data_IF_870500965645
#
_entry.id   IF_870500965645
#
_cell.length_a   1.000
_cell.length_b   1.000
_cell.length_c   1.000
_cell.angle_alpha   90.00
_cell.angle_beta   90.00
_cell.angle_gamma   90.00
#
_symmetry.space_group_name_H-M   'P 1'
#
loop_
_entity.id
_entity.type
_entity.pdbx_description
1 polymer ?
#
# COMPACT_ATOMS: atom_id res chain seq x y z
N UNK A 1 7.42 -38.22 0.61
CA UNK A 1 5.97 -37.32 0.48
C UNK A 1 5.90 -36.23 1.44
N UNK A 2 5.73 -35.72 0.25
CA UNK A 2 6.42 -33.98 0.06
C UNK A 2 4.64 -33.27 0.65
N UNK A 3 4.68 -33.01 1.55
CA UNK A 3 3.14 -32.07 2.35
C UNK A 3 3.96 -31.01 2.44
N UNK A 4 3.87 -29.61 1.63
CA UNK A 4 3.63 -28.61 1.99
C UNK A 4 3.49 -27.85 3.18
N UNK A 5 4.93 -27.42 3.35
CA UNK A 5 5.46 -26.26 4.52
C UNK A 5 5.03 -25.07 3.97
N UNK A 6 4.06 -24.66 3.30
CA UNK A 6 3.57 -23.39 3.38
C UNK A 6 3.11 -22.92 4.78
N UNK A 7 4.26 -21.91 5.05
CA UNK A 7 4.15 -21.14 5.58
C UNK A 7 2.97 -20.14 5.64
N UNK A 8 1.93 -20.52 6.74
CA UNK A 8 0.64 -19.85 6.44
C UNK A 8 0.75 -18.62 7.39
N UNK A 9 1.72 -17.31 7.03
CA UNK A 9 1.49 -15.92 7.52
C UNK A 9 -0.29 -15.40 8.00
N UNK A 10 -0.05 -15.01 9.08
CA UNK A 10 -1.60 -14.62 10.03
C UNK A 10 -1.96 -13.77 8.20
N UNK A 11 -2.98 -13.66 7.80
CA UNK A 11 -3.54 -12.74 7.04
C UNK A 11 -3.55 -11.46 7.72
N UNK A 12 -3.78 -11.13 9.10
CA UNK A 12 -4.20 -9.77 9.09
C UNK A 12 -2.53 -9.14 9.35
N UNK A 13 -1.64 -9.57 9.43
CA UNK A 13 0.07 -9.11 9.39
C UNK A 13 -0.26 -9.19 8.04
N UNK A 14 0.03 -9.65 7.09
CA UNK A 14 0.15 -9.13 5.53
C UNK A 14 -1.10 -8.04 4.97
N UNK A 15 -2.29 -7.91 5.74
CA UNK A 15 -3.17 -6.93 5.64
C UNK A 15 -2.25 -5.38 6.26
N UNK A 16 -2.26 -5.67 7.24
CA UNK A 16 -1.67 -4.31 7.62
C UNK A 16 -0.24 -4.04 7.91
N UNK A 17 0.65 -4.52 6.90
CA UNK A 17 1.81 -4.28 6.85
C UNK A 17 1.67 -3.97 4.91
N UNK A 18 1.00 -4.36 3.94
CA UNK A 18 0.14 -3.95 3.06
C UNK A 18 -0.57 -2.59 2.89
N UNK A 19 -1.21 -2.16 4.24
CA UNK A 19 -1.27 -0.76 4.25
C UNK A 19 -0.34 0.23 4.91
N UNK A 20 0.42 0.08 5.62
CA UNK A 20 1.61 0.40 6.11
C UNK A 20 2.68 0.97 4.81
N UNK A 21 2.81 -0.06 4.35
CA UNK A 21 4.02 0.21 2.91
C UNK A 21 2.71 0.98 2.05
N UNK A 22 1.74 0.66 1.47
CA UNK A 22 1.28 1.20 0.53
C UNK A 22 1.32 3.31 1.26
N UNK A 23 0.46 3.50 2.14
CA UNK A 23 0.65 4.83 3.04
C UNK A 23 2.16 4.98 2.79
N UNK A 24 3.23 4.85 3.11
CA UNK A 24 4.33 5.53 3.35
C UNK A 24 4.64 5.73 1.60
N UNK A 25 4.27 4.18 0.79
CA UNK A 25 4.56 5.11 -0.82
C UNK A 25 3.90 6.18 -1.28
N UNK A 26 2.67 6.18 -1.30
CA UNK A 26 1.69 7.27 -1.34
C UNK A 26 2.27 8.61 -0.50
N UNK A 27 2.53 8.48 0.76
CA UNK A 27 3.08 9.73 1.26
C UNK A 27 4.61 10.09 0.36
N UNK A 28 5.58 9.39 0.12
CA UNK A 28 6.54 10.07 -1.44
C UNK A 28 6.13 10.30 -2.98
N UNK A 29 5.04 9.55 -3.28
CA UNK A 29 4.05 10.37 -4.42
C UNK A 29 3.61 11.59 -3.85
N UNK A 30 2.70 11.36 -2.92
CA UNK A 30 2.15 12.99 -2.98
C UNK A 30 3.61 14.23 -2.43
N UNK A 31 4.40 13.80 -2.13
CA UNK A 31 5.45 14.99 -1.60
C UNK A 31 6.03 14.84 -2.88
N UNK A 32 6.29 14.17 -3.28
CA UNK A 32 6.74 14.30 -4.63
C UNK A 32 6.16 15.43 -5.79
N UNK A 33 5.20 14.85 -6.02
CA UNK A 33 4.01 15.82 -6.58
C UNK A 33 3.57 17.65 -5.85
N UNK A 34 3.64 17.22 -4.14
CA UNK A 34 3.68 18.64 -4.18
C UNK A 34 4.58 19.65 -4.20
N UNK A 35 6.37 18.76 -4.39
CA UNK A 35 7.28 19.63 -4.55
C UNK A 35 6.98 19.99 -6.26
N UNK A 36 6.41 19.35 -7.08
CA UNK A 36 6.58 19.57 -8.57
C UNK A 36 5.04 20.47 -8.48
N UNK A 37 4.61 20.99 -7.39
CA UNK A 37 3.00 22.25 -7.24
C UNK A 37 1.90 21.62 -8.05
N UNK A 38 1.55 20.07 -8.12
CA UNK A 38 0.50 19.37 -9.00
C UNK A 38 -0.16 18.88 -7.43
N UNK A 39 -0.02 18.68 -6.79
CA UNK A 39 -0.73 17.95 -5.88
C UNK A 39 -0.61 18.39 -4.32
N UNK A 40 -1.15 18.77 -3.21
CA UNK A 40 -1.19 19.58 -2.00
C UNK A 40 -0.97 17.94 -1.01
N UNK A 41 0.35 18.28 -0.26
CA UNK A 41 0.64 17.43 0.44
C UNK A 41 -0.30 17.57 1.74
N UNK A 42 -1.67 16.81 1.51
CA UNK A 42 -2.38 16.53 2.85
C UNK A 42 -2.66 14.91 3.19
N UNK A 43 -3.12 14.73 4.40
CA UNK A 43 -3.96 13.75 5.21
C UNK A 43 -4.43 13.35 3.83
N UNK A 44 -5.57 13.52 3.90
CA UNK A 44 -6.63 13.12 2.89
C UNK A 44 -6.25 12.52 1.41
N UNK A 45 -5.15 13.41 0.37
CA UNK A 45 -4.46 12.80 -0.41
C UNK A 45 -3.73 12.03 -0.58
N UNK A 46 -3.15 11.82 0.80
CA UNK A 46 -2.13 10.29 0.82
C UNK A 46 -3.00 9.08 1.12
N UNK A 47 -3.88 9.25 1.85
CA UNK A 47 -4.96 8.18 2.32
C UNK A 47 -5.31 7.58 1.26
N UNK A 48 -5.82 8.60 0.25
CA UNK A 48 -7.13 8.01 -0.90
C UNK A 48 -5.75 7.23 -2.06
N UNK A 49 -4.78 7.72 -1.94
CA UNK A 49 -3.57 7.21 -2.78
C UNK A 49 -3.59 6.08 -2.42
N UNK A 50 -2.96 5.71 -1.38
CA UNK A 50 -2.50 4.72 -0.36
C UNK A 50 -3.60 3.63 -0.67
N UNK A 51 -5.13 3.83 -0.57
CA UNK A 51 -6.19 2.94 -0.62
C UNK A 51 -6.40 2.62 -2.49
N UNK A 52 -6.67 3.37 -3.47
CA UNK A 52 -5.80 3.16 -4.68
C UNK A 52 -4.89 2.11 -4.62
N UNK A 53 -3.53 2.45 -4.07
CA UNK A 53 -2.68 1.64 -4.58
C UNK A 53 -2.78 -0.27 -3.91
N UNK A 54 -3.56 0.30 -3.02
CA UNK A 54 -4.06 -1.45 -2.03
C UNK A 54 -4.80 -1.93 -3.05
N UNK A 55 -5.69 -1.53 -3.38
CA UNK A 55 -6.80 -2.32 -4.12
C UNK A 55 -6.39 -2.65 -5.71
N UNK A 56 -5.78 -1.90 -6.24
CA UNK A 56 -4.41 -2.35 -7.26
C UNK A 56 -3.59 -3.91 -6.84
N UNK A 57 -3.06 -3.23 -5.72
CA UNK A 57 -2.04 -5.12 -5.37
C UNK A 57 -3.27 -5.80 -5.20
N UNK A 58 -4.34 -5.58 -4.60
CA UNK A 58 -5.71 -7.01 -3.92
C UNK A 58 -5.30 -7.58 -5.61
N UNK A 59 -5.96 -6.54 -6.49
CA UNK A 59 -6.60 -7.13 -8.47
C UNK A 59 -5.52 -7.60 -8.67
N UNK A 60 -3.79 -6.85 -8.79
CA UNK A 60 -3.03 -7.92 -9.57
C UNK A 60 -2.37 -9.00 -8.82
N UNK A 61 -2.85 -9.49 -7.24
CA UNK A 61 -2.52 -11.15 -6.78
C UNK A 61 -3.31 -11.25 -6.71
N UNK A 62 -5.04 -11.01 -7.11
CA UNK A 62 -6.15 -11.78 -6.78
C UNK A 62 -6.46 -13.00 -8.09
#
# INVERSE_FOLDING_TARGET
>A
MGTDTASRGDPRVLFVMNLVLSSVFAAGVVWGLDFLGMLALTFVNVASLALVVMAVTYLVTR
#
